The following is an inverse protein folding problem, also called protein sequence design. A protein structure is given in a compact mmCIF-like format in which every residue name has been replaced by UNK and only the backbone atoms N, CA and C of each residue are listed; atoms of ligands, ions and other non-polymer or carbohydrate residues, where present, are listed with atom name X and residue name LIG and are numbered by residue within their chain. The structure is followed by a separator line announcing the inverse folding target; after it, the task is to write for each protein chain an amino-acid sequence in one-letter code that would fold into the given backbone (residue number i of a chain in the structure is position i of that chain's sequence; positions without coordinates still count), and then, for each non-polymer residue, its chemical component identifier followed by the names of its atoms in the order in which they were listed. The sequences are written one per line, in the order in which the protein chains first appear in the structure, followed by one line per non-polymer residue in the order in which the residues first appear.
data_IF_600593680281
#
_entry.id   IF_600593680281
#
_cell.length_a   1.000
_cell.length_b   1.000
_cell.length_c   1.000
_cell.angle_alpha   90.00
_cell.angle_beta   90.00
_cell.angle_gamma   90.00
#
_symmetry.space_group_name_H-M   'P 1'
#
loop_
_entity.id
_entity.type
_entity.pdbx_description
1 polymer ?
#
# COMPACT_ATOMS: atom_id res chain seq x y z
N UNK A 1 -15.64 -11.55 3.46
CA UNK A 1 -14.17 -10.84 3.81
C UNK A 1 -15.04 -9.12 3.17
N UNK A 2 -16.35 -8.91 2.45
CA UNK A 2 -16.03 -7.46 2.43
C UNK A 2 -17.09 -6.77 3.49
N UNK A 3 -17.29 -7.09 4.10
CA UNK A 3 -18.19 -6.25 5.76
C UNK A 3 -16.58 -5.09 6.24
N UNK A 4 -15.24 -5.55 6.15
CA UNK A 4 -14.09 -5.34 7.37
C UNK A 4 -13.73 -4.13 5.85
N UNK A 5 -13.85 -4.16 4.51
CA UNK A 5 -13.56 -3.37 3.04
C UNK A 5 -14.12 -2.08 3.46
N UNK A 6 -15.70 -2.65 3.35
CA UNK A 6 -16.18 -1.65 3.03
C UNK A 6 -16.19 -0.82 4.89
N UNK A 7 -15.92 -0.98 5.78
CA UNK A 7 -16.28 -0.23 6.91
C UNK A 7 -14.65 0.59 6.84
N UNK A 8 -13.47 0.18 6.14
CA UNK A 8 -12.51 0.78 5.93
C UNK A 8 -12.57 2.18 5.38
N UNK A 9 -12.91 1.69 4.14
CA UNK A 9 -13.39 2.86 3.12
C UNK A 9 -14.26 4.10 3.26
N UNK A 10 -15.24 3.59 4.06
CA UNK A 10 -16.76 4.84 4.77
C UNK A 10 -15.48 6.15 5.54
N UNK A 11 -14.60 5.04 6.20
CA UNK A 11 -13.90 6.35 7.42
C UNK A 11 -12.53 7.24 6.96
N UNK A 12 -12.39 6.81 5.72
CA UNK A 12 -11.68 7.44 5.13
C UNK A 12 -11.66 8.73 4.41
N UNK A 13 -12.94 8.70 3.55
CA UNK A 13 -13.91 9.68 3.46
C UNK A 13 -14.05 10.58 4.53
N UNK A 14 -14.09 10.50 5.72
CA UNK A 14 -14.64 11.01 6.71
C UNK A 14 -13.34 11.45 7.27
N UNK A 15 -12.00 11.25 6.98
CA UNK A 15 -11.12 11.82 8.15
C UNK A 15 -9.82 12.61 7.06
N UNK A 16 -10.43 12.94 6.08
CA UNK A 16 -9.07 13.39 4.69
C UNK A 16 -8.21 12.44 4.36
N UNK A 17 -8.32 11.05 4.75
CA UNK A 17 -7.15 9.94 4.32
C UNK A 17 -7.26 9.11 5.96
N UNK A 18 -6.30 8.16 4.79
CA UNK A 18 -5.96 6.84 5.91
C UNK A 18 -4.60 6.32 5.20
N UNK A 19 -3.07 5.79 6.12
CA UNK A 19 -2.52 4.94 5.43
C UNK A 19 -2.50 3.92 6.04
N UNK A 20 -2.06 2.46 5.80
CA UNK A 20 -1.67 1.46 6.38
C UNK A 20 -0.87 0.59 5.96
N UNK A 21 -0.36 -0.38 6.54
CA UNK A 21 1.03 -0.99 5.86
C UNK A 21 0.05 -2.54 5.75
N UNK A 22 0.71 -3.07 4.32
CA UNK A 22 0.18 -3.98 3.91
C UNK A 22 1.25 -5.26 3.79
N UNK A 23 1.82 -6.15 4.56
CA UNK A 23 3.08 -7.47 4.30
C UNK A 23 2.42 -8.58 2.82
N UNK A 24 2.58 -7.83 1.89
CA UNK A 24 2.56 -8.66 1.18
C UNK A 24 2.71 -10.29 0.81
N UNK A 25 3.77 -10.34 1.45
CA UNK A 25 4.37 -11.88 2.32
C UNK A 25 3.64 -12.65 3.25
N UNK A 26 2.56 -12.28 3.84
CA UNK A 26 1.66 -12.70 4.63
C UNK A 26 0.18 -12.98 4.15
N UNK A 27 -0.38 -12.30 2.77
CA UNK A 27 -1.51 -11.92 2.08
C UNK A 27 -1.53 -12.81 1.12
N UNK A 28 -3.01 -13.57 0.56
CA UNK A 28 -2.96 -14.27 -0.78
C UNK A 28 -2.96 -12.73 -2.05
N UNK A 29 -2.52 -13.20 -3.36
CA UNK A 29 -2.58 -12.04 -4.25
C UNK A 29 -3.80 -11.36 -4.39
N UNK A 30 -4.76 -12.62 -3.69
CA UNK A 30 -6.38 -11.99 -4.38
C UNK A 30 -6.67 -10.31 -3.31
N UNK A 31 -5.93 -10.63 -2.01
CA UNK A 31 -6.31 -9.89 -0.86
C UNK A 31 -5.09 -8.39 -1.25
N UNK A 32 -4.00 -8.02 -2.14
CA UNK A 32 -3.43 -7.54 -2.16
C UNK A 32 -3.56 -6.20 -3.15
N UNK A 33 -4.47 -7.36 -4.61
CA UNK A 33 -5.27 -6.80 -5.27
C UNK A 33 -6.35 -5.70 -5.06
N UNK A 34 -7.33 -6.47 -4.34
CA UNK A 34 -8.65 -5.89 -3.84
C UNK A 34 -8.08 -5.01 -3.25
N UNK A 35 -6.88 -4.59 -2.18
CA UNK A 35 -6.51 -3.28 -1.51
C UNK A 35 -6.10 -2.40 -2.26
N UNK A 36 -4.95 -2.25 -3.20
CA UNK A 36 -4.39 -2.05 -4.04
C UNK A 36 -5.90 -0.97 -5.22
N UNK A 37 -6.59 -2.04 -5.59
CA UNK A 37 -7.63 -1.36 -6.26
C UNK A 37 -8.53 -0.21 -5.19
N UNK A 38 -8.65 0.00 -4.16
CA UNK A 38 -9.20 0.55 -3.33
C UNK A 38 -9.12 1.51 -2.92
N UNK A 39 -7.46 1.70 -3.11
CA UNK A 39 -6.84 3.32 -2.55
C UNK A 39 -6.40 3.98 -3.35
N UNK A 40 -6.54 5.42 -3.00
CA UNK A 40 -6.00 6.39 -4.17
C UNK A 40 -4.62 6.65 -4.42
N UNK A 41 -3.63 5.88 -3.50
CA UNK A 41 -2.27 5.89 -3.67
C UNK A 41 -1.63 4.22 -3.04
N UNK A 42 -0.18 3.87 -4.19
CA UNK A 42 0.25 2.99 -3.30
C UNK A 42 0.93 2.87 -2.88
N UNK A 43 2.39 3.03 -1.94
CA UNK A 43 3.39 3.16 -2.24
C UNK A 43 4.24 1.43 -1.83
N UNK A 44 5.31 0.74 -2.85
CA UNK A 44 5.73 -0.38 -2.39
C UNK A 44 7.32 0.18 -1.83
N UNK A 45 8.10 -0.67 -0.80
CA UNK A 45 8.91 -0.69 -0.52
C UNK A 45 9.56 -2.34 -0.57
N UNK A 46 10.52 -2.59 -1.03
CA UNK A 46 11.48 -3.81 -1.82
C UNK A 46 12.85 -3.59 -0.64
N UNK A 47 13.71 -4.74 -0.72
CA UNK A 47 15.31 -4.95 -0.43
C UNK A 47 15.89 -4.82 -1.62
N UNK A 48 17.01 -3.98 -1.86
CA UNK A 48 17.96 -3.59 -3.12
C UNK A 48 19.61 -3.85 -2.38
N UNK A 49 20.52 -4.20 -3.19
CA UNK A 49 21.85 -4.19 -3.19
C UNK A 49 22.41 -3.43 -1.74
N UNK A 50 21.99 -1.97 -2.01
CA UNK A 50 22.10 -0.70 -1.19
C UNK A 50 21.41 -0.18 0.18
N UNK A 51 20.16 -1.19 0.32
CA UNK A 51 19.41 -1.01 1.46
C UNK A 51 18.04 -1.19 0.72
N UNK A 52 16.96 -0.16 1.22
CA UNK A 52 15.26 -0.39 0.81
C UNK A 52 15.45 0.72 -0.95
N UNK A 53 14.36 0.25 -1.55
CA UNK A 53 13.99 0.79 -2.79
C UNK A 53 12.49 1.10 -2.47
N UNK A 54 11.97 2.02 -3.13
CA UNK A 54 10.09 2.51 -3.26
C UNK A 54 9.88 3.17 -4.67
N UNK A 55 8.60 2.58 -4.83
CA UNK A 55 8.10 2.82 -5.95
C UNK A 55 6.31 3.42 -5.38
N UNK A 56 5.78 4.10 -5.92
CA UNK A 56 4.68 4.96 -6.19
C UNK A 56 3.56 4.07 -7.40
N UNK A 57 2.90 4.67 -7.58
CA UNK A 57 2.09 3.61 -8.44
C UNK A 57 2.43 3.95 -10.08
N UNK A 58 2.45 5.10 -10.50
CA UNK A 58 3.23 5.39 -11.64
C UNK A 58 4.47 5.67 -11.67
N UNK A 59 5.67 5.42 -10.67
CA UNK A 59 7.25 5.75 -10.81
C UNK A 59 7.82 4.79 -10.82
N UNK A 60 8.84 4.70 -10.97
CA UNK A 60 10.10 3.81 -11.33
C UNK A 60 10.47 3.49 -10.05
N UNK A 61 11.18 2.74 -9.91
CA UNK A 61 12.01 2.20 -8.75
C UNK A 61 12.97 3.53 -8.32
N UNK A 62 13.03 3.66 -7.07
CA UNK A 62 14.24 4.64 -6.48
C UNK A 62 14.77 3.96 -4.64
N UNK A 63 15.92 4.61 -4.71
CA UNK A 63 16.01 4.15 -3.22
C UNK A 63 15.79 5.48 -2.50
N UNK A 64 15.83 4.45 -1.31
CA UNK A 64 14.94 5.34 -0.19
C UNK A 64 15.94 6.33 0.10
N UNK A 65 15.78 7.40 0.61
CA UNK A 65 16.29 8.65 1.08
C UNK A 65 16.49 8.21 2.87
N UNK A 66 17.16 7.69 3.24
CA UNK A 66 17.25 7.92 5.23
C UNK A 66 17.49 9.58 5.08
N UNK A 67 16.53 10.12 5.67
CA UNK A 67 16.77 11.32 6.54
C UNK A 67 17.40 11.32 7.36
#
# INVERSE_FOLDING_TARGET
MSRLVHVVSGRVAATGGFAFVLDSGTHDEQIVYTFAAMTDGRIEIAPDEGGQRVRTNDGGWRPVDPL
#
